data_IF_808960003950
#
_entry.id   IF_808960003950
#
_cell.length_a   1.000
_cell.length_b   1.000
_cell.length_c   1.000
_cell.angle_alpha   90.00
_cell.angle_beta   90.00
_cell.angle_gamma   90.00
#
_symmetry.space_group_name_H-M   'P 1'
#
loop_
_entity.id
_entity.type
_entity.pdbx_description
1 polymer ?
#
# COMPACT_ATOMS: atom_id res chain seq x y z
N UNK A 1 30.38 -79.82 32.26
CA UNK A 1 30.23 -78.68 31.69
C UNK A 1 29.15 -78.47 31.48
N UNK A 2 29.28 -77.42 31.18
CA UNK A 2 28.35 -75.62 30.74
C UNK A 2 26.33 -75.87 30.79
N UNK A 3 25.68 -75.31 31.97
CA UNK A 3 24.80 -74.53 31.51
C UNK A 3 23.81 -74.73 30.19
N UNK A 4 22.36 -74.28 30.61
CA UNK A 4 21.82 -73.09 30.84
C UNK A 4 20.57 -73.75 30.98
N UNK A 5 19.23 -72.81 30.95
CA UNK A 5 18.97 -71.66 32.12
C UNK A 5 17.62 -72.27 33.07
N UNK A 6 17.19 -71.12 34.36
CA UNK A 6 15.96 -70.03 33.64
C UNK A 6 15.39 -70.00 35.09
N UNK A 7 14.60 -68.93 35.10
CA UNK A 7 14.18 -68.17 35.86
C UNK A 7 14.30 -67.92 37.16
N UNK A 8 13.51 -67.09 38.16
CA UNK A 8 12.75 -66.06 37.88
C UNK A 8 13.46 -65.10 39.33
N UNK A 9 13.53 -63.86 39.29
CA UNK A 9 12.37 -63.30 39.93
C UNK A 9 12.85 -63.22 42.27
N UNK A 10 13.68 -62.52 42.64
CA UNK A 10 13.14 -61.67 43.95
C UNK A 10 13.86 -61.68 44.62
N UNK A 11 14.42 -59.90 44.71
CA UNK A 11 14.13 -59.45 45.88
C UNK A 11 15.23 -58.11 45.31
N UNK A 12 14.36 -56.98 44.84
CA UNK A 12 14.90 -55.53 44.94
C UNK A 12 13.61 -54.80 45.32
N UNK A 13 13.20 -54.56 46.06
CA UNK A 13 12.25 -53.49 47.39
C UNK A 13 12.88 -52.28 47.04
N UNK A 14 12.15 -51.18 46.19
CA UNK A 14 11.82 -49.66 46.69
C UNK A 14 12.97 -48.80 46.06
N UNK A 15 12.30 -48.00 44.89
CA UNK A 15 11.72 -46.56 45.13
C UNK A 15 10.67 -46.27 44.47
N UNK A 16 9.29 -46.49 44.39
CA UNK A 16 8.37 -45.85 43.90
C UNK A 16 8.47 -43.70 43.92
N UNK A 17 9.38 -43.70 43.36
CA UNK A 17 9.53 -41.85 42.37
C UNK A 17 8.13 -41.93 42.77
N UNK A 18 7.39 -41.40 43.28
CA UNK A 18 5.94 -40.41 43.23
C UNK A 18 6.22 -39.45 42.38
N UNK A 19 6.46 -38.87 40.97
CA UNK A 19 6.46 -37.91 40.45
C UNK A 19 5.54 -37.13 40.98
N UNK A 20 5.56 -35.94 41.38
CA UNK A 20 4.70 -34.53 41.90
C UNK A 20 3.76 -34.00 40.37
N UNK A 21 2.66 -34.46 40.84
CA UNK A 21 1.64 -34.07 39.68
C UNK A 21 1.90 -32.23 39.86
N UNK A 22 2.80 -32.03 39.01
CA UNK A 22 2.72 -30.26 39.02
C UNK A 22 3.35 -29.73 37.80
N UNK A 23 4.28 -30.64 36.87
CA UNK A 23 4.25 -30.40 35.64
C UNK A 23 3.92 -29.89 34.39
N UNK A 24 2.26 -30.25 34.56
CA UNK A 24 1.15 -30.08 33.23
C UNK A 24 0.78 -28.61 33.21
N UNK A 25 0.55 -28.32 34.55
CA UNK A 25 -0.39 -26.81 35.09
C UNK A 25 1.20 -25.65 34.58
N UNK A 26 2.40 -26.01 34.81
CA UNK A 26 3.32 -24.76 34.48
C UNK A 26 3.77 -24.80 33.05
N UNK A 27 3.78 -26.06 32.50
CA UNK A 27 4.17 -25.96 30.66
C UNK A 27 2.91 -25.15 30.54
N UNK A 28 1.43 -25.47 30.70
CA UNK A 28 0.11 -24.58 30.27
C UNK A 28 0.07 -23.35 30.66
N UNK A 29 0.64 -23.03 31.57
CA UNK A 29 0.78 -21.89 32.19
C UNK A 29 1.95 -20.93 31.36
N UNK A 30 2.77 -21.63 31.13
CA UNK A 30 4.15 -20.84 30.21
C UNK A 30 3.75 -20.78 29.35
N UNK A 31 3.08 -21.90 27.94
CA UNK A 31 2.57 -21.82 26.81
C UNK A 31 1.60 -20.30 26.22
N UNK A 32 0.78 -20.65 27.70
CA UNK A 32 -0.67 -19.53 27.55
C UNK A 32 0.55 -18.28 27.58
N UNK A 33 1.16 -17.90 28.77
CA UNK A 33 1.85 -16.96 28.25
C UNK A 33 2.83 -16.14 27.35
N UNK A 34 3.43 -17.60 26.77
CA UNK A 34 4.09 -17.22 25.78
C UNK A 34 3.31 -16.88 24.05
N UNK A 35 2.33 -17.85 24.31
CA UNK A 35 1.02 -16.75 23.19
C UNK A 35 0.67 -15.62 23.81
N UNK A 36 0.46 -15.60 24.55
CA UNK A 36 -0.25 -13.34 25.34
C UNK A 36 1.08 -12.73 24.93
N UNK A 37 2.34 -12.89 25.36
CA UNK A 37 3.62 -12.20 24.84
C UNK A 37 3.34 -12.12 23.84
N UNK A 38 3.37 -12.90 22.52
CA UNK A 38 3.64 -12.34 21.03
C UNK A 38 2.47 -12.06 20.49
N UNK A 39 1.59 -12.40 20.95
CA UNK A 39 -0.02 -11.69 20.42
C UNK A 39 0.40 -9.78 20.42
N UNK A 40 0.51 -10.00 22.01
CA UNK A 40 1.04 -8.29 22.46
C UNK A 40 1.82 -7.74 21.36
N UNK A 41 3.28 -8.83 21.14
CA UNK A 41 4.35 -8.04 20.60
C UNK A 41 3.62 -7.72 19.28
N UNK A 42 2.77 -8.58 18.53
CA UNK A 42 2.15 -7.82 17.34
C UNK A 42 1.31 -7.28 16.90
N UNK A 43 0.56 -6.67 17.76
CA UNK A 43 -0.33 -5.90 18.40
C UNK A 43 0.49 -4.82 18.23
N UNK A 44 1.21 -4.57 18.94
CA UNK A 44 2.16 -3.65 19.37
C UNK A 44 2.95 -2.82 18.37
N UNK A 45 3.34 -3.95 17.48
CA UNK A 45 3.63 -3.63 16.22
C UNK A 45 2.58 -2.59 15.18
N UNK A 46 1.72 -3.58 14.89
CA UNK A 46 0.66 -2.17 14.07
C UNK A 46 0.52 -0.48 14.87
N UNK A 47 0.07 -1.14 16.31
CA UNK A 47 -0.18 0.29 16.78
C UNK A 47 0.92 1.49 16.53
N UNK A 48 2.56 0.65 16.17
CA UNK A 48 3.57 1.75 15.96
C UNK A 48 2.86 2.29 14.60
N UNK A 49 2.66 1.34 13.84
CA UNK A 49 1.97 1.69 12.45
C UNK A 49 1.39 3.03 12.45
N UNK A 50 0.29 2.49 12.70
CA UNK A 50 -0.53 4.03 13.21
C UNK A 50 -0.06 4.99 13.68
N UNK A 51 0.92 5.31 14.84
CA UNK A 51 1.65 5.74 15.46
C UNK A 51 2.17 7.12 14.03
N UNK A 52 2.97 6.14 13.31
CA UNK A 52 4.23 6.67 12.47
C UNK A 52 3.22 7.21 11.14
N UNK A 53 1.85 6.57 10.74
CA UNK A 53 0.88 7.54 9.96
C UNK A 53 0.62 9.05 10.88
N UNK A 54 0.26 8.54 12.07
CA UNK A 54 -0.43 9.87 12.33
C UNK A 54 0.60 10.84 12.52
N UNK A 55 2.03 10.33 12.79
CA UNK A 55 2.86 11.43 12.93
C UNK A 55 3.30 12.34 11.30
N UNK A 56 3.07 11.53 10.73
CA UNK A 56 3.22 12.12 9.11
C UNK A 56 2.43 12.85 8.68
N UNK A 57 0.89 12.36 9.23
CA UNK A 57 -0.49 13.08 9.10
C UNK A 57 -0.27 14.34 9.59
N UNK A 58 0.38 14.57 10.62
CA UNK A 58 0.49 15.98 11.98
C UNK A 58 1.66 16.72 11.31
N UNK A 59 2.75 16.08 10.63
CA UNK A 59 3.91 17.01 9.78
C UNK A 59 3.72 17.61 8.96
N UNK A 60 2.27 16.80 7.93
CA UNK A 60 1.90 17.10 7.05
C UNK A 60 1.04 18.44 7.00
N UNK A 61 -0.18 18.51 8.04
CA UNK A 61 -0.61 19.56 8.41
C UNK A 61 -0.29 20.66 8.65
N UNK A 62 1.56 20.66 9.38
CA UNK A 62 2.01 21.41 10.11
C UNK A 62 2.75 22.22 8.31
N UNK A 63 3.45 21.64 7.93
CA UNK A 63 3.97 21.74 6.28
C UNK A 63 2.67 22.66 5.20
N UNK A 64 1.72 22.06 5.54
CA UNK A 64 0.28 22.96 4.45
C UNK A 64 0.47 24.13 5.05
N UNK A 65 0.36 24.94 6.41
CA UNK A 65 0.45 26.29 6.84
C UNK A 65 1.48 27.23 6.79
N UNK A 66 2.68 26.17 6.65
CA UNK A 66 4.00 27.07 6.17
C UNK A 66 4.09 27.92 5.42
N UNK A 67 4.40 29.67 4.80
CA UNK A 67 4.21 30.34 3.85
C UNK A 67 5.49 29.30 2.69
N UNK A 68 4.87 29.64 1.83
CA UNK A 68 5.47 28.64 0.39
C UNK A 68 6.35 29.67 -0.04
N UNK A 69 7.49 29.15 0.07
CA UNK A 69 9.00 30.28 -1.28
C UNK A 69 7.91 30.43 -2.75
N UNK A 70 8.42 31.34 -2.84
CA UNK A 70 7.71 32.13 -3.77
C UNK A 70 9.20 32.38 -4.61
N UNK A 71 8.39 31.76 -6.02
CA UNK A 71 9.67 32.07 -7.11
C UNK A 71 9.81 33.37 -7.79
N UNK A 72 10.38 34.26 -8.39
CA UNK A 72 9.99 35.06 -9.40
C UNK A 72 9.43 34.51 -10.41
N UNK A 73 8.53 35.56 -10.60
CA UNK A 73 8.06 35.26 -12.19
C UNK A 73 7.81 36.55 -12.98
N UNK A 74 7.49 36.71 -14.18
CA UNK A 74 7.10 37.45 -15.19
C UNK A 74 6.19 38.02 -15.21
N UNK A 75 5.37 39.21 -15.22
CA UNK A 75 4.48 40.02 -15.66
C UNK A 75 3.62 39.40 -16.91
N UNK A 76 4.75 39.57 -18.01
CA UNK A 76 3.71 39.21 -19.20
C UNK A 76 3.69 37.31 -19.47
N UNK A 77 3.75 36.80 -18.46
CA UNK A 77 3.64 35.61 -18.74
C UNK A 77 2.32 35.48 -18.80
N UNK A 78 1.71 34.81 -20.06
CA UNK A 78 0.10 34.33 -20.43
C UNK A 78 0.06 33.09 -19.85
N UNK A 79 0.85 32.20 -18.91
CA UNK A 79 0.60 31.06 -18.29
C UNK A 79 -0.13 31.28 -16.71
N UNK A 80 0.20 32.68 -16.32
CA UNK A 80 -0.45 33.30 -15.19
C UNK A 80 -1.10 34.21 -14.71
N UNK A 81 -1.65 34.92 -16.11
CA UNK A 81 -2.73 35.66 -16.24
C UNK A 81 -4.03 35.35 -16.57
N UNK A 82 -4.61 33.53 -16.26
CA UNK A 82 -6.00 33.66 -16.03
C UNK A 82 -6.22 34.50 -15.16
N UNK A 83 -7.74 34.95 -15.85
CA UNK A 83 -8.58 35.61 -14.20
C UNK A 83 -8.60 33.87 -13.05
N UNK A 84 -9.48 34.49 -12.13
CA UNK A 84 -9.99 33.76 -11.06
C UNK A 84 -11.35 32.86 -11.11
N UNK A 85 -11.41 31.66 -11.03
CA UNK A 85 -12.22 31.22 -11.36
C UNK A 85 -12.62 30.01 -9.78
N UNK A 86 -13.77 30.31 -9.82
CA UNK A 86 -14.36 29.30 -8.21
C UNK A 86 -14.08 27.85 -8.51
N UNK A 87 -13.64 26.82 -7.53
CA UNK A 87 -13.62 25.64 -7.84
C UNK A 87 -14.94 24.96 -7.85
N UNK A 88 -14.61 24.35 -8.89
CA UNK A 88 -15.70 22.98 -9.53
C UNK A 88 -15.70 21.90 -8.43
N UNK A 89 -14.88 21.42 -7.90
CA UNK A 89 -14.99 20.69 -7.02
C UNK A 89 -14.43 21.29 -5.92
N UNK A 90 -14.70 21.57 -4.53
CA UNK A 90 -14.27 22.43 -3.64
C UNK A 90 -13.38 21.32 -2.30
N UNK A 91 -12.56 21.73 -1.85
CA UNK A 91 -11.80 20.84 -1.11
C UNK A 91 -12.02 20.11 0.10
N UNK A 92 -13.31 20.50 0.61
CA UNK A 92 -14.23 19.56 1.13
C UNK A 92 -14.84 18.72 0.67
N UNK A 93 -15.57 18.96 -0.99
CA UNK A 93 -16.04 17.66 -1.80
C UNK A 93 -14.93 17.03 -2.60
N UNK A 94 -13.83 17.33 -1.98
CA UNK A 94 -12.76 16.17 -2.46
C UNK A 94 -12.10 15.19 -1.69
N UNK A 95 -11.90 15.88 0.13
CA UNK A 95 -12.00 14.89 1.15
C UNK A 95 -13.09 14.22 1.38
N UNK A 96 -14.35 14.77 0.94
CA UNK A 96 -15.66 13.84 1.40
C UNK A 96 -15.48 12.63 0.41
N UNK A 97 -15.18 13.35 -0.92
CA UNK A 97 -15.37 11.78 -1.98
C UNK A 97 -14.03 11.22 -2.24
N UNK A 98 -12.93 11.49 -2.00
CA UNK A 98 -11.54 10.85 -2.12
C UNK A 98 -10.93 10.22 -0.77
N UNK A 99 -11.95 10.64 0.52
CA UNK A 99 -11.02 10.03 1.67
C UNK A 99 -12.55 9.31 2.48
N UNK A 100 -13.34 10.01 2.90
CA UNK A 100 -14.23 9.53 3.62
C UNK A 100 -15.04 8.61 2.88
N UNK A 101 -15.08 8.98 1.89
CA UNK A 101 -16.07 7.79 0.58
C UNK A 101 -15.45 6.41 0.67
N UNK A 102 -14.22 6.43 0.54
CA UNK A 102 -13.55 5.00 0.26
C UNK A 102 -13.01 4.32 1.53
N UNK A 103 -13.05 5.65 2.64
CA UNK A 103 -13.17 4.37 3.92
C UNK A 103 -14.38 3.71 4.38
N UNK A 104 -15.58 4.45 4.14
CA UNK A 104 -16.80 4.04 4.35
C UNK A 104 -17.32 2.59 3.33
N UNK A 105 -16.63 3.10 1.78
CA UNK A 105 -16.38 1.71 1.09
C UNK A 105 -15.81 0.41 1.58
N UNK A 106 -14.34 0.29 2.20
CA UNK A 106 -13.88 -0.45 2.22
C UNK A 106 -14.10 -1.08 3.99
N UNK A 107 -15.05 -0.11 4.27
CA UNK A 107 -15.71 -1.00 5.83
C UNK A 107 -16.86 -1.81 5.17
N UNK A 108 -17.77 -1.48 4.78
CA UNK A 108 -19.09 -2.15 3.78
C UNK A 108 -18.25 -3.10 3.27
N UNK A 109 -17.53 -3.28 2.36
CA UNK A 109 -17.33 -4.26 1.58
C UNK A 109 -16.56 -5.09 2.17
N UNK A 110 -15.73 -5.18 3.46
CA UNK A 110 -14.77 -5.63 4.40
C UNK A 110 -16.18 -6.38 5.12
N UNK A 111 -16.97 -5.92 5.66
CA UNK A 111 -18.05 -6.25 6.56
C UNK A 111 -19.21 -7.23 5.55
N UNK A 112 -19.30 -7.00 4.45
CA UNK A 112 -20.83 -7.95 3.63
C UNK A 112 -19.72 -8.57 3.05
N UNK A 113 -18.75 -8.52 2.50
CA UNK A 113 -17.74 -9.14 1.29
C UNK A 113 -17.24 -10.22 2.13
N UNK A 114 -16.36 -10.66 3.62
CA UNK A 114 -16.00 -10.98 4.23
C UNK A 114 -16.69 -11.98 5.36
N UNK A 115 -16.28 -12.50 5.47
CA UNK A 115 -15.62 -14.18 4.97
C UNK A 115 -15.91 -14.53 3.54
N UNK A 116 -16.21 -14.74 2.13
CA UNK A 116 -16.83 -15.25 0.70
C UNK A 116 -17.03 -16.60 1.47
N UNK A 117 -17.41 -17.10 0.03
CA UNK A 117 -17.42 -18.90 0.28
C UNK A 117 -16.26 -19.21 0.37
N UNK A 118 -15.71 -18.93 0.85
CA UNK A 118 -14.27 -19.79 1.46
C UNK A 118 -14.58 -20.10 2.80
N UNK A 119 -15.52 -19.96 3.42
CA UNK A 119 -15.57 -20.23 5.06
C UNK A 119 -16.23 -21.76 4.79
N UNK A 120 -15.97 -23.09 5.60
CA UNK A 120 -16.39 -24.24 5.52
C UNK A 120 -17.40 -23.98 6.68
N UNK A 121 -18.35 -24.71 5.82
CA UNK A 121 -19.46 -24.51 7.00
C UNK A 121 -19.97 -24.83 8.16
N UNK A 122 -19.94 -24.12 9.49
CA UNK A 122 -19.93 -24.69 10.50
C UNK A 122 -18.54 -24.20 11.71
N UNK A 123 -18.19 -22.97 10.97
CA UNK A 123 -17.46 -22.38 11.59
C UNK A 123 -17.84 -21.16 12.62
N UNK A 124 -16.70 -20.79 13.65
CA UNK A 124 -17.75 -20.21 14.39
C UNK A 124 -17.71 -18.61 14.06
N UNK A 125 -18.87 -18.23 14.68
CA UNK A 125 -18.84 -16.71 14.62
C UNK A 125 -17.69 -16.06 14.98
N UNK A 126 -16.76 -16.17 15.76
CA UNK A 126 -15.67 -15.51 16.28
C UNK A 126 -14.77 -15.43 15.48
N UNK A 127 -14.52 -16.07 14.82
CA UNK A 127 -12.87 -16.72 13.77
C UNK A 127 -14.40 -15.59 12.89
N UNK A 128 -15.09 -15.86 12.07
CA UNK A 128 -15.57 -14.93 11.03
C UNK A 128 -15.35 -13.89 11.89
N UNK A 129 -15.63 -13.47 12.27
CA UNK A 129 -15.67 -11.79 12.54
C UNK A 129 -14.00 -11.45 12.81
N UNK A 130 -13.41 -12.35 13.18
CA UNK A 130 -11.45 -11.80 13.74
C UNK A 130 -11.16 -11.49 12.08
N UNK A 131 -11.50 -12.69 11.26
CA UNK A 131 -10.63 -12.50 9.64
C UNK A 131 -11.81 -11.18 9.04
N UNK A 132 -13.36 -11.26 9.43
CA UNK A 132 -13.56 -9.34 8.78
C UNK A 132 -12.91 -8.04 9.26
N UNK A 133 -12.92 -8.24 10.55
CA UNK A 133 -11.76 -6.94 11.56
C UNK A 133 -10.42 -7.19 10.58
N UNK A 134 -9.94 -8.15 10.06
CA UNK A 134 -8.85 -8.45 9.51
C UNK A 134 -8.24 -7.81 8.16
N UNK A 135 -9.79 -8.14 7.57
CA UNK A 135 -9.89 -7.57 6.17
C UNK A 135 -9.71 -6.22 6.61
N UNK A 136 -10.56 -5.31 7.22
CA UNK A 136 -11.10 -4.37 7.06
C UNK A 136 -10.14 -3.32 7.59
N UNK A 137 -8.95 -3.91 9.00
CA UNK A 137 -7.95 -3.72 9.45
C UNK A 137 -6.61 -3.00 8.84
N UNK A 138 -6.35 -3.97 7.54
CA UNK A 138 -5.70 -3.98 6.29
C UNK A 138 -5.54 -3.35 5.44
N UNK A 139 -7.29 -3.36 4.61
CA UNK A 139 -7.49 -2.32 3.69
C UNK A 139 -7.75 -0.63 4.69
N UNK A 140 -8.01 -0.62 5.39
CA UNK A 140 -7.64 0.37 6.20
C UNK A 140 -6.27 1.41 6.54
N UNK A 141 -4.95 0.53 6.78
CA UNK A 141 -4.11 1.03 6.81
C UNK A 141 -3.33 0.97 5.52
N UNK A 142 -3.67 0.31 4.48
CA UNK A 142 -3.57 0.40 3.42
C UNK A 142 -4.36 2.06 2.36
N UNK A 143 -5.13 2.15 3.09
CA UNK A 143 -5.83 3.45 2.50
C UNK A 143 -5.52 4.70 3.09
N UNK A 144 -4.95 4.74 4.38
CA UNK A 144 -4.39 5.78 5.11
C UNK A 144 -2.91 5.79 4.49
N UNK A 145 -2.02 5.04 4.46
CA UNK A 145 -0.87 5.24 4.08
C UNK A 145 -0.89 5.63 3.21
N UNK A 146 -1.91 5.72 1.50
CA UNK A 146 -1.38 6.09 0.62
C UNK A 146 -1.73 7.70 0.80
N UNK A 147 -2.84 7.70 1.28
CA UNK A 147 -3.46 9.40 1.87
C UNK A 147 -2.37 10.33 2.52
N UNK A 148 -1.95 9.49 3.22
CA UNK A 148 -0.90 10.48 4.58
C UNK A 148 0.42 10.78 3.82
N UNK A 149 0.86 9.47 2.92
CA UNK A 149 2.16 9.55 2.47
C UNK A 149 1.86 10.28 1.23
N UNK A 150 1.02 10.92 0.27
CA UNK A 150 0.67 11.46 -0.33
C UNK A 150 0.34 13.33 -0.20
N UNK A 151 -0.04 13.10 0.51
CA UNK A 151 -0.53 14.46 1.61
C UNK A 151 0.98 15.29 2.22
N UNK A 152 1.69 14.07 3.10
CA UNK A 152 3.16 14.56 3.00
C UNK A 152 3.77 14.98 2.34
N UNK A 153 3.99 14.26 0.89
CA UNK A 153 5.17 14.36 -0.19
C UNK A 153 4.61 15.81 -0.74
N UNK A 154 3.20 16.03 -1.17
CA UNK A 154 2.39 16.92 -1.71
C UNK A 154 2.59 18.72 -0.65
N UNK A 155 2.69 17.89 0.29
CA UNK A 155 2.81 19.73 1.09
C UNK A 155 4.04 20.03 1.10
N UNK A 156 4.88 18.93 1.48
CA UNK A 156 6.29 19.32 0.98
C UNK A 156 6.64 20.15 0.24
N UNK A 157 6.51 19.48 -0.94
CA UNK A 157 6.69 19.47 -2.33
C UNK A 157 6.72 21.24 -2.86
N UNK A 158 5.16 21.52 -2.82
CA UNK A 158 4.21 22.73 -3.11
C UNK A 158 5.47 23.98 -1.87
N UNK A 159 5.25 24.00 -0.99
CA UNK A 159 6.26 24.68 0.12
C UNK A 159 7.84 25.13 -0.45
N UNK A 160 8.24 23.95 -0.97
CA UNK A 160 9.92 24.33 -1.14
C UNK A 160 9.96 24.86 -2.64
N UNK A 161 9.18 24.64 -3.87
CA UNK A 161 8.99 24.81 -5.01
C UNK A 161 8.34 25.95 -5.29
N UNK A 162 7.48 26.69 -4.75
CA UNK A 162 6.41 27.99 -4.83
C UNK A 162 6.40 28.27 -6.11
N UNK A 163 5.90 27.29 -7.28
CA UNK A 163 5.41 27.40 -8.13
C UNK A 163 3.84 28.76 -8.41
N UNK A 164 4.06 29.79 -9.85
CA UNK A 164 2.88 30.58 -9.65
C UNK A 164 1.96 29.54 -10.34
N UNK A 165 0.47 29.98 -10.14
CA UNK A 165 -0.60 29.46 -10.75
C UNK A 165 -0.94 29.84 -11.92
N UNK A 166 -1.96 29.36 -12.86
CA UNK A 166 -2.40 30.41 -13.72
C UNK A 166 -3.22 31.30 -13.76
N UNK A 167 -3.80 31.24 -12.62
CA UNK A 167 -4.31 32.61 -12.08
C UNK A 167 -3.59 33.33 -10.84
N UNK A 168 -2.36 33.54 -11.10
CA UNK A 168 -1.45 33.60 -9.74
C UNK A 168 -1.44 35.11 -10.07
N UNK A 169 -1.77 36.05 -11.61
CA UNK A 169 -0.96 37.69 -11.60
C UNK A 169 -2.57 38.15 -10.88
N UNK A 170 -3.75 37.14 -11.32
CA UNK A 170 -5.14 37.72 -10.48
C UNK A 170 -5.24 37.49 -8.82
N UNK A 171 -4.91 36.75 -8.50
CA UNK A 171 -4.48 36.49 -6.93
C UNK A 171 -3.83 37.83 -6.48
N UNK A 172 -2.35 37.89 -7.14
CA UNK A 172 -1.30 38.93 -6.63
C UNK A 172 -1.70 40.37 -6.72
N UNK A 173 -2.86 40.80 -7.68
CA UNK A 173 -2.84 41.99 -7.88
C UNK A 173 -1.55 42.91 -7.75
N UNK A 174 -0.27 42.65 -9.02
CA UNK A 174 0.91 43.45 -8.91
C UNK A 174 0.72 44.81 -9.19
N UNK A 175 1.80 45.63 -8.14
CA UNK A 175 1.86 47.10 -8.42
C UNK A 175 2.33 47.20 -9.73
N UNK A 176 1.91 47.71 -10.35
CA UNK A 176 2.44 48.18 -12.12
C UNK A 176 3.02 49.56 -11.87
N UNK A 177 2.80 50.17 -10.97
CA UNK A 177 3.76 51.61 -10.84
C UNK A 177 4.94 51.95 -10.24
N UNK A 178 5.36 50.36 -9.50
CA UNK A 178 6.35 50.20 -9.15
C UNK A 178 7.33 49.68 -9.61
N UNK A 179 6.95 48.82 -10.85
CA UNK A 179 7.68 47.60 -11.36
C UNK A 179 9.29 47.58 -11.17
N UNK A 180 10.28 48.72 -11.48
CA UNK A 180 10.85 48.50 -11.36
C UNK A 180 12.04 48.53 -9.52
N UNK A 181 11.70 49.00 -8.47
CA UNK A 181 11.61 48.41 -7.36
C UNK A 181 11.78 47.17 -7.01
N UNK A 182 10.79 46.17 -8.19
CA UNK A 182 10.75 44.49 -7.19
C UNK A 182 11.56 43.64 -8.59
N UNK A 183 12.02 44.17 -9.22
CA UNK A 183 12.71 43.52 -10.40
C UNK A 183 14.34 43.00 -9.51
N UNK A 184 13.80 41.17 -9.91
CA UNK A 184 14.95 40.26 -9.37
C UNK A 184 15.79 39.52 -10.16
N UNK A 185 15.65 39.71 -11.35
CA UNK A 185 16.23 39.08 -12.74
C UNK A 185 15.99 39.41 -13.72
N UNK A 186 16.12 38.75 -15.30
CA UNK A 186 15.98 38.92 -16.29
C UNK A 186 16.51 39.42 -17.34
N UNK A 187 15.94 39.73 -18.25
CA UNK A 187 16.64 40.15 -20.06
C UNK A 187 17.02 41.68 -19.88
N UNK A 188 17.99 42.63 -19.87
CA UNK A 188 17.84 43.82 -19.45
C UNK A 188 16.94 44.77 -20.47
N UNK A 189 15.99 45.50 -19.74
CA UNK A 189 15.36 46.07 -20.81
C UNK A 189 15.26 46.67 -22.16
N UNK A 190 14.54 45.95 -23.13
CA UNK A 190 14.89 46.96 -24.57
C UNK A 190 13.82 47.67 -24.27
N UNK A 191 13.95 49.31 -24.90
CA UNK A 191 12.75 50.09 -24.36
C UNK A 191 11.55 50.35 -24.09
N UNK A 192 10.76 49.07 -24.90
CA UNK A 192 9.43 49.27 -24.75
C UNK A 192 8.63 48.17 -24.61
N UNK A 193 9.25 47.16 -23.84
CA UNK A 193 8.42 45.79 -22.89
C UNK A 193 9.02 45.44 -21.55
N UNK A 194 8.25 45.20 -20.66
CA UNK A 194 8.39 44.95 -19.69
C UNK A 194 8.82 43.27 -19.19
N UNK A 195 8.70 42.62 -20.60
CA UNK A 195 8.61 41.06 -21.30
C UNK A 195 10.05 40.11 -21.27
N UNK A 196 10.01 39.41 -20.37
CA UNK A 196 11.32 39.15 -19.81
C UNK A 196 12.32 39.30 -18.57
N UNK A 197 11.46 39.99 -17.90
CA UNK A 197 11.85 41.12 -16.05
C UNK A 197 11.15 39.93 -15.44
N UNK A 198 11.71 39.43 -14.12
CA UNK A 198 11.33 39.00 -13.44
C UNK A 198 11.43 39.45 -11.86
N UNK A 199 10.13 39.48 -11.72
CA UNK A 199 9.86 40.49 -10.39
C UNK A 199 9.22 39.42 -9.19
N UNK A 200 9.88 39.87 -7.58
CA UNK A 200 9.56 39.35 -7.09
C UNK A 200 8.34 39.07 -6.80
N UNK A 201 7.76 38.50 -5.45
CA UNK A 201 6.27 38.20 -5.14
C UNK A 201 5.97 39.44 -4.19
N UNK A 202 7.02 40.24 -3.99
CA UNK A 202 6.89 41.57 -3.09
C UNK A 202 5.85 42.51 -3.49
N UNK A 203 5.45 42.55 -5.57
CA UNK A 203 4.54 43.72 -5.73
C UNK A 203 3.41 43.14 -5.98
N UNK A 204 3.03 42.38 -4.81
CA UNK A 204 2.07 41.75 -5.00
C UNK A 204 0.91 42.76 -4.01
N UNK A 205 0.19 43.45 -4.14
CA UNK A 205 -0.90 44.55 -2.90
C UNK A 205 -1.98 43.69 -2.56
N UNK A 206 -2.61 42.54 -2.87
CA UNK A 206 -3.48 41.62 -2.28
C UNK A 206 -3.47 41.88 -1.02
N UNK A 207 -4.59 42.53 0.08
CA UNK A 207 -3.85 42.49 1.03
C UNK A 207 -4.18 41.13 1.76
N UNK A 208 -4.75 39.96 1.37
CA UNK A 208 -5.01 38.91 1.84
C UNK A 208 -3.69 37.75 1.76
N UNK A 209 -2.69 37.52 2.19
CA UNK A 209 -1.28 37.24 2.28
C UNK A 209 -1.51 35.70 2.15
N UNK A 210 -2.98 34.91 2.41
CA UNK A 210 -3.48 33.60 2.05
C UNK A 210 -3.67 33.53 0.65
N UNK A 211 -4.32 34.37 0.02
CA UNK A 211 -4.79 34.48 -1.68
C UNK A 211 -3.46 34.63 -2.20
N UNK A 212 -2.36 35.49 -1.93
CA UNK A 212 -1.04 35.12 -2.81
C UNK A 212 -0.37 33.90 -2.38
N UNK A 213 -0.56 33.81 -1.19
CA UNK A 213 0.48 32.19 -1.08
C UNK A 213 -0.30 31.10 -2.00
N UNK A 214 -1.63 30.77 -1.87
CA UNK A 214 -1.93 29.90 -2.67
C UNK A 214 -1.29 29.70 -4.23
N UNK A 215 -1.60 31.44 -4.59
CA UNK A 215 -1.41 31.71 -5.62
C UNK A 215 -0.11 31.07 -6.19
N UNK A 216 1.07 30.90 -5.31
CA UNK A 216 2.08 30.09 -5.48
C UNK A 216 2.67 28.66 -5.15
N UNK A 217 1.16 27.70 -4.79
CA UNK A 217 1.15 26.50 -4.35
C UNK A 217 0.54 25.81 -5.93
N UNK A 218 0.90 25.90 -7.00
CA UNK A 218 0.64 25.41 -8.40
C UNK A 218 1.14 23.99 -8.45
N UNK A 219 2.34 23.50 -8.20
CA UNK A 219 3.41 22.21 -8.04
C UNK A 219 2.93 21.77 -6.66
N UNK A 220 2.89 19.89 -7.07
CA UNK A 220 1.71 19.63 -7.61
C UNK A 220 0.45 19.53 -6.95
N UNK A 221 -0.69 19.62 -7.66
CA UNK A 221 -2.21 19.59 -7.60
C UNK A 221 -2.50 19.20 -6.34
N UNK A 222 -3.27 19.45 -5.25
CA UNK A 222 -3.34 18.99 -3.99
C UNK A 222 -4.93 18.00 -4.21
N UNK A 223 -5.83 18.60 -4.93
CA UNK A 223 -7.16 17.64 -5.55
C UNK A 223 -6.65 16.29 -6.25
N UNK A 224 -5.64 17.04 -7.11
CA UNK A 224 -5.85 15.35 -8.09
C UNK A 224 -5.01 14.46 -7.57
N UNK A 225 -4.15 14.89 -6.62
CA UNK A 225 -3.20 14.07 -5.51
C UNK A 225 -3.90 12.86 -4.93
N UNK A 226 -4.65 13.72 -3.75
CA UNK A 226 -5.90 13.37 -3.36
C UNK A 226 -6.59 12.20 -3.34
N UNK A 227 -7.67 13.06 -4.92
CA UNK A 227 -8.17 11.81 -5.56
C UNK A 227 -7.60 10.32 -5.82
N UNK A 228 -5.96 10.50 -6.81
CA UNK A 228 -5.17 9.53 -6.68
C UNK A 228 -5.25 8.43 -5.45
N UNK A 229 -4.48 9.21 -4.48
CA UNK A 229 -4.16 8.80 -3.45
C UNK A 229 -5.53 7.44 -3.11
N UNK A 230 -6.69 8.17 -2.89
CA UNK A 230 -8.05 7.49 -2.44
C UNK A 230 -8.64 6.23 -3.25
N UNK A 231 -9.06 7.41 -4.43
CA UNK A 231 -10.06 6.66 -5.38
C UNK A 231 -9.36 5.84 -6.14
N UNK A 232 -7.59 5.73 -6.72
CA UNK A 232 -7.00 4.77 -7.50
C UNK A 232 -7.01 3.38 -6.14
N UNK A 233 -6.79 3.69 -5.03
CA UNK A 233 -6.46 2.64 -3.92
C UNK A 233 -8.19 1.90 -3.96
N UNK A 234 -9.05 2.38 -3.97
CA UNK A 234 -9.87 1.93 -3.89
C UNK A 234 -10.99 1.25 -5.04
N UNK A 235 -9.97 1.81 -6.14
CA UNK A 235 -10.20 0.67 -7.44
C UNK A 235 -9.17 -0.34 -7.44
N UNK A 236 -8.55 -0.44 -6.93
CA UNK A 236 -7.53 -1.50 -6.81
C UNK A 236 -8.13 -2.53 -5.63
N UNK A 237 -8.79 -1.99 -4.54
CA UNK A 237 -9.64 -2.45 -3.67
C UNK A 237 -10.47 -3.17 -3.73
N UNK A 238 -11.63 -2.66 -4.55
CA UNK A 238 -12.77 -3.13 -5.59
C UNK A 238 -12.48 -4.23 -6.72
N UNK A 239 -11.85 -4.14 -7.18
CA UNK A 239 -10.54 -4.74 -8.10
C UNK A 239 -10.49 -6.09 -7.75
N UNK A 240 -9.96 -6.29 -6.37
CA UNK A 240 -9.65 -7.10 -5.84
C UNK A 240 -10.17 -8.10 -5.01
N UNK A 241 -11.36 -7.26 -4.52
CA UNK A 241 -12.68 -7.61 -3.96
C UNK A 241 -13.38 -8.54 -4.91
N UNK A 242 -13.79 -7.99 -5.86
CA UNK A 242 -14.85 -8.67 -7.00
C UNK A 242 -13.88 -9.67 -7.86
N UNK A 243 -12.28 -9.54 -7.85
CA UNK A 243 -12.17 -11.14 -8.79
C UNK A 243 -11.66 -9.95 -10.10
N UNK A 244 -11.91 -8.70 -10.26
CA UNK A 244 -11.66 -8.05 -11.55
C UNK A 244 -10.11 -8.35 -11.78
N UNK A 245 -9.19 -8.86 -12.31
CA UNK A 245 -8.30 -8.98 -12.81
C UNK A 245 -7.63 -9.16 -14.18
N UNK A 246 -6.49 -8.42 -14.89
CA UNK A 246 -6.45 -8.23 -16.05
C UNK A 246 -5.66 -9.75 -16.55
N UNK A 247 -6.49 -10.42 -17.50
CA UNK A 247 -6.05 -11.58 -18.07
C UNK A 247 -4.61 -11.92 -18.73
N UNK A 248 -4.08 -10.91 -18.74
CA UNK A 248 -2.38 -10.63 -18.87
C UNK A 248 -1.09 -10.34 -18.04
N UNK A 249 -2.06 -10.27 -17.02
CA UNK A 249 -0.63 -9.98 -15.64
C UNK A 249 -0.49 -10.66 -14.59
N UNK A 250 -0.66 -12.24 -15.30
CA UNK A 250 -0.55 -13.23 -14.35
C UNK A 250 0.66 -14.16 -14.86
N UNK A 251 2.13 -13.73 -14.50
CA UNK A 251 2.90 -15.00 -14.83
C UNK A 251 2.15 -16.24 -13.45
N UNK A 252 1.96 -17.25 -13.89
CA UNK A 252 1.52 -18.48 -13.59
C UNK A 252 2.24 -19.29 -13.19
N UNK A 253 3.10 -19.33 -11.44
CA UNK A 253 4.13 -19.66 -11.19
C UNK A 253 3.55 -21.47 -10.43
N UNK A 254 2.40 -21.75 -11.25
CA UNK A 254 2.32 -23.25 -11.02
C UNK A 254 3.00 -23.96 -11.92
N UNK A 255 4.42 -24.12 -11.06
CA UNK A 255 5.41 -24.90 -11.58
C UNK A 255 6.96 -24.95 -11.17
N UNK A 256 7.03 -23.75 -10.48
CA UNK A 256 8.90 -23.16 -10.15
C UNK A 256 8.86 -23.51 -8.50
N UNK A 257 8.44 -24.19 -8.18
CA UNK A 257 8.82 -25.16 -7.03
C UNK A 257 10.31 -25.71 -7.07
N UNK A 258 11.03 -25.15 -6.73
CA UNK A 258 12.97 -25.48 -5.96
C UNK A 258 14.05 -24.86 -6.75
N UNK A 259 14.39 -24.42 -8.01
CA UNK A 259 15.75 -24.08 -8.33
C UNK A 259 15.87 -22.34 -8.00
N UNK A 260 15.08 -21.76 -8.00
CA UNK A 260 15.64 -19.78 -7.74
C UNK A 260 15.92 -19.32 -6.91
N UNK A 261 16.30 -20.35 -5.39
CA UNK A 261 16.72 -19.96 -4.27
C UNK A 261 17.79 -20.72 -3.78
N UNK A 262 18.82 -21.51 -4.75
CA UNK A 262 20.21 -21.32 -4.46
C UNK A 262 20.89 -20.21 -5.45
N UNK A 263 21.45 -19.66 -4.38
CA UNK A 263 22.79 -18.77 -4.79
C UNK A 263 24.31 -19.52 -4.85
N UNK A 264 24.28 -20.81 -5.11
CA UNK A 264 25.47 -21.54 -4.84
C UNK A 264 25.58 -22.39 -6.74
N UNK A 265 26.15 -22.34 -7.66
CA UNK A 265 25.90 -22.98 -8.91
C UNK A 265 26.04 -24.68 -7.93
N UNK A 266 25.55 -25.69 -8.14
CA UNK A 266 26.04 -27.11 -7.58
C UNK A 266 26.64 -27.13 -8.59
N UNK A 267 28.21 -27.56 -8.78
CA UNK A 267 29.30 -27.82 -9.50
C UNK A 267 29.04 -29.44 -9.06
N UNK A 268 27.96 -30.61 -10.31
CA UNK A 268 27.96 -31.37 -9.97
C UNK A 268 29.45 -32.21 -11.05
N UNK A 269 30.65 -32.25 -10.19
CA UNK A 269 31.70 -33.08 -10.82
C UNK A 269 31.42 -34.87 -10.33
N UNK A 270 31.81 -35.36 -10.83
CA UNK A 270 32.23 -36.55 -10.84
C UNK A 270 31.49 -37.85 -10.52
N UNK A 271 31.20 -38.51 -12.42
CA UNK A 271 31.68 -40.01 -12.62
C UNK A 271 30.62 -40.91 -11.65
N UNK A 272 29.21 -41.62 -12.14
CA UNK A 272 29.57 -42.98 -11.71
C UNK A 272 28.97 -43.71 -13.39
N UNK A 273 29.28 -44.63 -13.48
CA UNK A 273 29.81 -45.31 -14.92
C UNK A 273 28.05 -45.46 -15.28
N UNK A 274 28.12 -45.99 -17.03
CA UNK A 274 26.96 -46.85 -17.52
C UNK A 274 26.86 -47.57 -17.04
N UNK A 275 25.93 -48.24 -16.38
CA UNK A 275 25.57 -49.90 -16.34
C UNK A 275 24.01 -50.03 -16.91
N UNK A 276 23.94 -50.96 -17.61
CA UNK A 276 23.11 -51.69 -18.70
C UNK A 276 22.17 -52.35 -17.36
N UNK A 277 20.93 -52.18 -16.69
CA UNK A 277 20.04 -52.76 -16.39
C UNK A 277 18.60 -52.58 -16.35
N UNK A 278 17.94 -53.38 -17.76
CA UNK A 278 16.65 -53.78 -17.84
C UNK A 278 15.91 -53.74 -16.55
N UNK A 279 14.92 -52.69 -16.63
CA UNK A 279 13.81 -52.88 -15.91
C UNK A 279 12.32 -52.98 -16.61
N UNK A 280 11.13 -53.26 -16.55
CA UNK A 280 10.17 -53.85 -17.24
C UNK A 280 9.63 -52.31 -17.48
N UNK A 281 8.45 -52.13 -18.66
CA UNK A 281 7.61 -50.98 -18.98
C UNK A 281 6.59 -50.27 -17.69
N UNK A 282 6.78 -49.77 -16.93
CA UNK A 282 5.64 -49.44 -16.09
C UNK A 282 4.54 -48.46 -16.94
N UNK A 283 3.34 -49.32 -16.53
CA UNK A 283 2.46 -48.30 -17.46
C UNK A 283 1.95 -47.38 -17.02
N UNK A 284 2.08 -46.07 -18.01
CA UNK A 284 2.32 -44.62 -17.76
C UNK A 284 0.48 -44.69 -18.39
N UNK A 285 -0.55 -45.21 -17.32
CA UNK A 285 -1.82 -45.09 -17.25
C UNK A 285 -2.18 -43.76 -15.95
N UNK A 286 -1.18 -42.39 -16.21
CA UNK A 286 -1.84 -41.36 -15.90
C UNK A 286 -1.86 -39.57 -16.58
N UNK A 287 -2.86 -39.62 -17.01
CA UNK A 287 -3.32 -38.32 -18.25
C UNK A 287 -3.06 -37.55 -16.74
N UNK A 288 -2.04 -36.68 -16.39
CA UNK A 288 -2.32 -35.26 -16.04
C UNK A 288 -3.30 -34.59 -16.30
N UNK A 289 -4.08 -34.29 -15.33
CA UNK A 289 -5.39 -33.38 -16.47
C UNK A 289 -4.79 -32.32 -16.31
N UNK A 290 -4.30 -32.11 -17.91
CA UNK A 290 -4.20 -30.52 -18.66
C UNK A 290 -5.31 -29.77 -18.37
N UNK A 291 -5.67 -29.65 -17.79
CA UNK A 291 -6.77 -28.23 -17.01
C UNK A 291 -6.62 -27.59 -18.04
N UNK A 292 -7.17 -27.55 -19.39
CA UNK A 292 -6.81 -26.48 -20.40
C UNK A 292 -7.30 -25.13 -19.75
N UNK A 293 -6.08 -24.11 -19.63
CA UNK A 293 -5.92 -22.88 -19.44
C UNK A 293 -7.67 -21.88 -19.74
N UNK A 294 -7.94 -22.29 -20.96
CA UNK A 294 -9.75 -22.20 -21.55
C UNK A 294 -10.47 -22.60 -20.28
N UNK A 295 -10.20 -23.43 -19.60
CA UNK A 295 -11.41 -23.85 -18.60
C UNK A 295 -11.60 -23.03 -17.30
N UNK A 296 -10.43 -22.11 -17.01
CA UNK A 296 -9.93 -21.37 -15.87
C UNK A 296 -9.91 -19.83 -15.68
N UNK A 297 -9.99 -19.81 -17.11
CA UNK A 297 -10.26 -17.90 -17.76
C UNK A 297 -11.35 -17.75 -18.10
N UNK A 298 -12.23 -17.09 -17.05
CA UNK A 298 -13.44 -16.41 -17.36
C UNK A 298 -13.37 -15.06 -17.32
N UNK A 299 -14.00 -14.56 -18.52
CA UNK A 299 -13.71 -12.63 -18.18
C UNK A 299 -14.54 -12.48 -16.81
N UNK A 300 -14.33 -11.21 -15.85
CA UNK A 300 -15.82 -11.05 -14.66
C UNK A 300 -16.26 -10.44 -16.00
N UNK A 301 -17.69 -10.55 -15.14
CA UNK A 301 -18.83 -9.95 -15.91
C UNK A 301 -18.86 -7.98 -15.59
N UNK A 302 -19.51 -7.64 -16.73
CA UNK A 302 -19.46 -6.20 -16.98
C UNK A 302 -19.66 -5.44 -16.10
N UNK A 303 -20.59 -6.01 -15.21
CA UNK A 303 -20.93 -4.72 -14.16
C UNK A 303 -20.15 -4.60 -12.65
N UNK A 304 -19.06 -5.46 -12.48
CA UNK A 304 -18.36 -5.57 -11.58
C UNK A 304 -17.01 -5.02 -11.99
N UNK A 305 -17.27 -4.55 -13.38
CA UNK A 305 -15.90 -4.08 -13.93
C UNK A 305 -16.20 -2.43 -13.75
N UNK A 306 -17.42 -2.48 -14.53
CA UNK A 306 -17.78 -1.03 -13.95
C UNK A 306 -17.74 -0.40 -12.61
N UNK A 307 -18.23 -1.46 -11.23
CA UNK A 307 -18.13 -1.35 -10.24
C UNK A 307 -17.17 -0.52 -9.99
N UNK A 308 -15.87 -1.18 -10.34
CA UNK A 308 -14.53 -1.09 -9.56
C UNK A 308 -13.92 0.18 -10.56
N UNK A 309 -14.49 0.50 -11.28
CA UNK A 309 -13.63 1.69 -12.23
C UNK A 309 -14.30 3.13 -11.66
N UNK A 310 -15.57 2.75 -11.13
CA UNK A 310 -16.39 4.07 -10.71
C UNK A 310 -15.72 4.87 -10.33
N UNK A 311 -14.86 4.67 -8.71
CA UNK A 311 -13.85 5.46 -8.35
C UNK A 311 -12.47 6.59 -9.44
N UNK A 312 -12.24 5.41 -9.93
CA UNK A 312 -11.13 5.92 -11.12
C UNK A 312 -11.84 6.76 -12.12
N UNK A 313 -12.82 6.61 -12.71
CA UNK A 313 -13.82 7.61 -13.18
C UNK A 313 -13.86 8.94 -12.53
N UNK A 314 -14.52 9.25 -11.19
CA UNK A 314 -14.25 10.26 -10.07
C UNK A 314 -13.27 10.56 -10.01
N UNK A 315 -12.16 9.95 -9.88
CA UNK A 315 -10.31 10.75 -9.72
C UNK A 315 -10.16 11.75 -11.29
N UNK A 316 -11.05 11.04 -12.30
CA UNK A 316 -10.52 11.78 -13.90
C UNK A 316 -11.14 12.97 -13.61
N UNK A 317 -12.69 12.81 -13.19
CA UNK A 317 -13.47 14.10 -12.97
C UNK A 317 -13.01 15.00 -12.70
N UNK A 318 -11.90 14.72 -11.05
CA UNK A 318 -11.57 15.97 -10.07
C UNK A 318 -10.50 16.60 -10.88
N UNK A 319 -9.58 15.70 -11.87
CA UNK A 319 -8.41 16.19 -12.12
C UNK A 319 -8.81 17.13 -13.59
N UNK A 320 -9.61 16.61 -14.35
CA UNK A 320 -9.97 17.87 -15.24
C UNK A 320 -10.71 18.75 -15.06
N UNK A 321 -11.16 18.99 -13.24
CA UNK A 321 -11.54 20.20 -12.97
C UNK A 321 -11.42 20.97 -12.73
N UNK A 322 -9.50 20.71 -12.47
CA UNK A 322 -8.21 21.41 -12.03
C UNK A 322 -7.80 22.43 -13.24
N UNK A 323 -7.79 21.71 -14.00
CA UNK A 323 -7.35 22.13 -15.39
C UNK A 323 -8.68 23.14 -15.98
N UNK A 324 -10.33 22.90 -15.80
CA UNK A 324 -10.85 23.30 -16.08
C UNK A 324 -11.21 25.17 -15.12
N UNK A 325 -10.54 24.54 -14.28
CA UNK A 325 -10.92 25.94 -13.21
C UNK A 325 -9.95 27.29 -13.20
N UNK A 326 -8.53 27.13 -14.56
CA UNK A 326 -7.34 27.77 -14.46
C UNK A 326 -6.89 27.13 -12.82
N UNK A 327 -6.81 26.51 -11.82
CA UNK A 327 -5.96 26.44 -10.88
C UNK A 327 -4.72 25.68 -10.98
N UNK A 328 -4.34 24.80 -12.22
CA UNK A 328 -2.86 24.09 -11.92
C UNK A 328 -2.73 24.06 -13.59
N UNK A 329 -1.62 23.78 -13.77
CA UNK A 329 -1.34 23.31 -15.27
C UNK A 329 -0.99 21.73 -15.48
N UNK A 330 -1.10 21.03 -16.94
CA UNK A 330 -1.25 19.81 -16.65
C UNK A 330 -0.07 18.87 -16.47
N UNK A 331 0.85 19.42 -16.18
CA UNK A 331 1.99 18.89 -15.60
C UNK A 331 2.08 19.07 -14.05
N UNK A 332 1.57 19.75 -13.58
CA UNK A 332 1.26 20.15 -11.97
C UNK A 332 -0.11 19.03 -12.00
N UNK A 333 -0.58 18.54 -12.04
CA UNK A 333 -1.96 17.62 -12.03
C UNK A 333 -1.39 16.11 -12.82
N UNK A 334 -0.57 15.74 -13.60
CA UNK A 334 0.17 14.90 -14.19
C UNK A 334 0.69 13.98 -13.28
N UNK A 335 1.55 15.29 -12.58
CA UNK A 335 2.71 14.76 -11.53
C UNK A 335 2.22 14.85 -10.29
N UNK A 336 0.75 15.10 -9.59
CA UNK A 336 0.32 15.00 -8.27
C UNK A 336 -0.26 13.32 -8.93
N UNK A 337 -0.93 13.48 -9.91
CA UNK A 337 -2.12 12.05 -9.97
C UNK A 337 -0.87 10.76 -9.74
N UNK A 338 0.11 10.86 -10.82
CA UNK A 338 1.50 9.75 -10.50
C UNK A 338 1.92 9.82 -9.05
N UNK A 339 1.92 10.90 -8.23
CA UNK A 339 2.45 10.72 -6.53
C UNK A 339 1.83 9.80 -5.61
N UNK A 340 0.18 10.32 -6.20
CA UNK A 340 -1.09 9.55 -6.13
C UNK A 340 -1.45 7.72 -5.88
N UNK A 341 -1.20 8.04 -7.31
CA UNK A 341 -1.22 6.28 -8.20
C UNK A 341 -0.18 5.48 -7.56
N UNK A 342 1.28 6.24 -7.18
CA UNK A 342 1.78 5.09 -6.82
C UNK A 342 1.71 4.93 -5.43
N UNK A 343 2.15 5.77 -4.24
CA UNK A 343 1.26 5.54 -2.99
C UNK A 343 -0.19 4.75 -2.81
N UNK A 344 -1.11 4.41 -3.81
CA UNK A 344 -1.86 3.79 -3.71
C UNK A 344 -1.67 2.62 -4.12
N UNK A 345 -0.48 1.76 -5.20
CA UNK A 345 0.08 1.04 -5.23
C UNK A 345 0.62 0.30 -4.51
N UNK A 346 1.56 1.35 -4.08
CA UNK A 346 2.32 0.42 -2.82
C UNK A 346 1.38 0.45 -1.68
N UNK A 347 0.46 0.77 -0.77
CA UNK A 347 -0.51 1.18 -0.21
C UNK A 347 -1.01 -0.17 -0.26
N UNK A 348 -1.52 -0.17 -1.35
CA UNK A 348 -2.25 -1.71 -2.00
C UNK A 348 -1.94 -2.80 -1.77
N UNK A 349 -0.44 -3.11 -2.69
CA UNK A 349 0.44 -4.13 -2.45
C UNK A 349 1.11 -4.65 -0.96
N UNK A 350 1.12 -3.28 -0.17
CA UNK A 350 1.98 -3.89 1.43
C UNK A 350 1.05 -4.41 2.08
N UNK A 351 -0.58 -4.44 1.94
CA UNK A 351 -1.59 -5.07 2.77
C UNK A 351 -2.14 -6.09 2.31
N UNK A 352 -2.41 -6.28 0.97
CA UNK A 352 -3.11 -7.33 -0.15
C UNK A 352 -2.28 -8.22 -0.86
N UNK A 353 -2.72 -9.18 -1.16
CA UNK A 353 -2.13 -10.29 -2.20
C UNK A 353 -2.28 -9.96 -3.61
N UNK A 354 -1.12 -10.17 -4.25
CA UNK A 354 -1.73 -9.81 -5.89
C UNK A 354 -2.81 -10.23 -6.12
N UNK A 355 -3.79 -9.52 -6.77
CA UNK A 355 -4.55 -9.84 -7.70
C UNK A 355 -4.85 -10.76 -8.67
N UNK A 356 -3.67 -11.55 -9.21
CA UNK A 356 -3.26 -12.68 -9.86
C UNK A 356 -3.05 -14.00 -8.94
N UNK A 357 -2.87 -14.30 -8.09
CA UNK A 357 -2.70 -14.81 -7.25
C UNK A 357 -3.34 -15.18 -5.92
N UNK A 358 -4.03 -14.21 -4.99
CA UNK A 358 -4.91 -14.65 -4.51
C UNK A 358 -6.05 -13.91 -4.70
N UNK A 359 -6.95 -14.78 -3.66
CA UNK A 359 -8.66 -14.53 -3.75
C UNK A 359 -9.24 -13.30 -3.06
N UNK A 360 -8.40 -12.20 -3.65
CA UNK A 360 -8.93 -10.96 -2.88
C UNK A 360 -8.93 -10.59 -1.78
N UNK A 361 -7.58 -11.59 -0.73
CA UNK A 361 -7.72 -11.21 0.42
C UNK A 361 -6.81 -10.24 1.16
N UNK A 362 -6.53 -9.81 2.19
CA UNK A 362 -5.36 -9.21 2.70
C UNK A 362 -4.60 -10.11 2.83
N UNK A 363 -3.41 -9.82 3.24
CA UNK A 363 -2.06 -10.45 3.68
C UNK A 363 -1.59 -10.81 5.05
N UNK A 364 -1.98 -12.37 5.23
CA UNK A 364 -1.76 -12.74 6.58
C UNK A 364 -1.22 -11.79 7.64
N UNK A 365 -1.55 -11.95 9.19
CA UNK A 365 -0.64 -11.08 9.90
C UNK A 365 0.74 -11.66 10.17
N UNK A 366 1.33 -10.26 10.87
CA UNK A 366 3.03 -10.70 11.21
C UNK A 366 2.74 -12.13 11.70
N UNK A 367 4.41 -12.54 11.87
CA UNK A 367 4.60 -13.79 12.95
C UNK A 367 5.31 -12.80 14.31
N UNK A 368 5.23 -13.37 15.17
CA UNK A 368 5.63 -13.17 16.43
C UNK A 368 7.28 -12.89 16.42
N UNK A 369 8.11 -13.53 15.51
CA UNK A 369 9.10 -13.46 15.81
C UNK A 369 9.91 -12.29 14.58
N UNK A 370 9.36 -11.76 13.69
CA UNK A 370 9.16 -11.05 12.66
C UNK A 370 8.40 -9.77 12.58
N UNK A 371 7.68 -9.47 13.98
CA UNK A 371 6.60 -8.71 14.56
C UNK A 371 7.15 -6.87 13.70
N UNK A 372 8.32 -6.87 14.60
CA UNK A 372 8.86 -5.04 13.63
C UNK A 372 9.92 -5.65 12.86
N UNK A 373 10.89 -6.39 12.52
CA UNK A 373 11.72 -6.48 11.80
C UNK A 373 12.32 -8.33 10.98
N UNK A 374 12.03 -8.58 10.07
CA UNK A 374 11.78 -10.14 9.51
C UNK A 374 13.83 -10.26 9.52
N UNK A 375 14.46 -9.56 9.56
CA UNK A 375 15.65 -9.96 9.48
C UNK A 375 16.53 -9.89 7.88
N UNK A 376 17.56 -9.86 7.73
CA UNK A 376 17.74 -9.98 6.16
C UNK A 376 18.26 -11.19 6.12
N UNK A 377 17.68 -11.52 4.93
CA UNK A 377 17.55 -13.69 4.53
C UNK A 377 16.43 -13.81 4.84
N UNK A 378 15.24 -13.55 5.45
CA UNK A 378 14.35 -14.34 5.74
C UNK A 378 12.91 -13.50 4.99
N UNK A 379 12.20 -14.67 4.38
CA UNK A 379 11.33 -14.53 3.19
C UNK A 379 10.36 -13.66 3.47
N UNK A 380 10.17 -13.14 4.48
CA UNK A 380 9.48 -11.80 4.77
C UNK A 380 8.36 -12.19 6.30
N UNK A 381 7.65 -11.14 6.45
CA UNK A 381 7.10 -11.09 7.53
C UNK A 381 6.17 -12.38 8.20
N UNK A 382 5.87 -13.23 7.29
CA UNK A 382 4.77 -14.59 7.60
C UNK A 382 5.65 -15.34 8.83
N UNK A 383 4.86 -16.68 9.29
CA UNK A 383 5.06 -17.69 9.36
C UNK A 383 6.41 -18.33 8.67
N UNK A 384 7.70 -18.93 8.79
CA UNK A 384 8.06 -19.81 8.40
C UNK A 384 7.30 -20.82 8.09
N UNK A 385 7.22 -21.75 7.00
CA UNK A 385 6.70 -22.76 6.88
C UNK A 385 7.34 -24.00 7.43
N UNK A 386 8.82 -24.09 8.15
CA UNK A 386 9.63 -24.86 8.61
C UNK A 386 8.68 -24.93 10.36
N UNK A 387 8.25 -24.02 10.71
CA UNK A 387 7.15 -24.36 11.94
C UNK A 387 6.65 -25.28 11.92
N UNK A 388 5.72 -25.27 11.20
CA UNK A 388 4.59 -25.82 11.09
C UNK A 388 4.49 -27.62 11.20
N UNK A 389 6.02 -27.61 11.12
CA UNK A 389 6.28 -29.28 10.80
C UNK A 389 6.92 -29.69 12.83
N UNK A 390 7.27 -28.78 13.25
CA UNK A 390 7.36 -29.08 14.66
C UNK A 390 6.91 -28.67 15.27
N UNK A 391 5.73 -28.02 15.52
CA UNK A 391 4.53 -28.42 16.53
C UNK A 391 3.25 -29.33 15.90
N UNK A 392 3.88 -30.50 14.65
CA UNK A 392 3.02 -31.60 14.30
C UNK A 392 3.72 -32.74 15.15
N UNK A 393 5.08 -32.70 15.80
CA UNK A 393 6.18 -33.79 16.51
C UNK A 393 6.61 -33.90 17.90
N UNK A 394 5.26 -33.22 18.53
CA UNK A 394 5.58 -33.46 20.12
C UNK A 394 3.98 -33.38 21.05
#
# INVERSE_FOLDING_TARGET
MQNIPLKDLQTRRHSESRRPYSSISDTTNSRRRHKKMGTLRVTFSYAFDWAILFAFAVAGFFLGNLSPNKRPFDLGDPNISFPLHDDTVSILNAFLACVVAPILVVIVVSLLLAPGSTIVPGTSRSLTLRRKIWELHSGLLGLVFSVVATWFIVSTTKNLLGKPRPNALARCQPDLENIAQYIVGGVAATASSAAGQLVSAGICKNPDAGVVNEGFRSFPSGHSSIAASGLVYLTLFLASKFGVTAPWATPRTDGLSKTRHSAVPLRTDGTVAADEFETPPLETTGTLPTSSVRRQAAAPPMYLVILALIPFGGCVFICASRWYDFQHHGFDILFAFGIGATTSYFGFRLYHLPMGQGTGWAAAPRSEDAAFWSGVGKQGYGHSLDRTRQDSMC
#
